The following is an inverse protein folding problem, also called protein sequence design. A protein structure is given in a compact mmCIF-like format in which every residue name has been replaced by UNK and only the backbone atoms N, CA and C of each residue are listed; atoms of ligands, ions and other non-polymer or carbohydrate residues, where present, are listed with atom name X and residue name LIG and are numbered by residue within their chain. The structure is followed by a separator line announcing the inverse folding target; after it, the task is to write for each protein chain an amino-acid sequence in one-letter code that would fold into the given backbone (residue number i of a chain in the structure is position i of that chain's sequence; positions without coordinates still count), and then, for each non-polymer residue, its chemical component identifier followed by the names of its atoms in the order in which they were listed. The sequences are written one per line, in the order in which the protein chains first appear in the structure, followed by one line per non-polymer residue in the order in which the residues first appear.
data_IF_187659754795
#
_entry.id   IF_187659754795
#
_cell.length_a   1.000
_cell.length_b   1.000
_cell.length_c   1.000
_cell.angle_alpha   90.00
_cell.angle_beta   90.00
_cell.angle_gamma   90.00
#
_symmetry.space_group_name_H-M   'P 1'
#
loop_
_entity.id
_entity.type
_entity.pdbx_description
1 polymer ?
#
# COMPACT_ATOMS: atom_id res chain seq x y z
N UNK A 1 -41.02 -11.51 -19.16
CA UNK A 1 -39.18 -11.86 -19.80
C UNK A 1 -38.92 -10.25 -18.75
N UNK A 2 -38.31 -10.85 -17.06
CA UNK A 2 -37.08 -10.06 -16.17
C UNK A 2 -36.21 -9.72 -16.48
N UNK A 3 -36.06 -8.42 -17.17
CA UNK A 3 -34.54 -8.53 -17.57
C UNK A 3 -33.43 -8.50 -16.09
N UNK A 4 -32.64 -9.89 -16.60
CA UNK A 4 -31.68 -10.25 -15.57
C UNK A 4 -31.03 -8.94 -15.38
N UNK A 5 -30.99 -7.58 -14.38
CA UNK A 5 -29.61 -7.01 -14.54
C UNK A 5 -28.46 -7.86 -13.89
N UNK A 6 -27.51 -7.92 -15.00
CA UNK A 6 -26.48 -8.56 -14.24
C UNK A 6 -25.74 -8.16 -13.17
N UNK A 7 -25.57 -8.40 -12.31
CA UNK A 7 -24.96 -7.56 -11.33
C UNK A 7 -23.47 -7.68 -12.02
N UNK A 8 -22.79 -6.62 -12.36
CA UNK A 8 -21.64 -6.22 -12.65
C UNK A 8 -20.69 -5.86 -11.63
N UNK A 9 -20.10 -6.45 -10.78
CA UNK A 9 -18.68 -5.56 -10.00
C UNK A 9 -17.70 -4.75 -10.43
N UNK A 10 -17.35 -3.30 -10.14
CA UNK A 10 -16.85 -2.35 -10.60
C UNK A 10 -15.32 -3.15 -10.60
N UNK A 11 -14.86 -3.70 -9.50
CA UNK A 11 -13.80 -4.63 -8.97
C UNK A 11 -13.58 -5.86 -10.16
N UNK A 12 -14.08 -5.83 -11.07
CA UNK A 12 -14.26 -6.94 -11.81
C UNK A 12 -14.10 -6.01 -12.85
N UNK A 13 -14.36 -5.51 -13.34
CA UNK A 13 -14.58 -4.98 -14.77
C UNK A 13 -13.24 -3.81 -14.94
N UNK A 14 -12.99 -3.20 -16.29
CA UNK A 14 -12.42 -2.06 -17.13
C UNK A 14 -11.41 -2.25 -16.80
N UNK A 15 -10.70 -1.13 -16.01
CA UNK A 15 -9.22 -1.22 -15.60
C UNK A 15 -8.85 -2.20 -13.96
N UNK A 16 -10.55 -2.66 -13.02
CA UNK A 16 -9.94 -3.90 -12.50
C UNK A 16 -10.59 -4.97 -13.23
N UNK A 17 -10.77 -5.25 -14.07
CA UNK A 17 -10.40 -6.48 -14.55
C UNK A 17 -9.48 -7.23 -14.91
N UNK A 18 -9.83 -8.47 -14.01
CA UNK A 18 -8.12 -9.75 -13.76
C UNK A 18 -7.64 -10.02 -14.86
N UNK A 19 -6.32 -10.04 -15.50
CA UNK A 19 -5.62 -10.61 -16.30
C UNK A 19 -5.64 -12.28 -16.05
N UNK A 20 -6.08 -12.69 -17.18
CA UNK A 20 -6.34 -14.00 -17.39
C UNK A 20 -5.44 -15.06 -17.23
N UNK A 21 -3.94 -14.32 -17.18
CA UNK A 21 -2.76 -15.58 -17.38
C UNK A 21 -1.64 -14.74 -16.99
N UNK A 22 -0.62 -15.12 -16.37
CA UNK A 22 0.53 -14.79 -16.40
C UNK A 22 1.40 -14.56 -17.51
N UNK A 23 2.17 -13.24 -17.47
CA UNK A 23 2.92 -12.87 -18.45
C UNK A 23 4.18 -12.42 -18.23
N UNK A 24 5.25 -12.89 -19.77
CA UNK A 24 6.53 -12.41 -19.50
C UNK A 24 6.90 -11.39 -20.87
N UNK A 25 7.48 -10.77 -20.80
CA UNK A 25 7.79 -10.02 -22.07
C UNK A 25 9.27 -9.61 -21.85
N UNK A 26 10.43 -9.12 -22.83
CA UNK A 26 12.14 -9.44 -22.47
C UNK A 26 12.31 -7.87 -23.49
N UNK A 27 12.86 -7.46 -23.06
CA UNK A 27 13.32 -6.14 -24.44
C UNK A 27 12.77 -5.09 -24.50
N UNK A 28 11.55 -4.55 -23.30
CA UNK A 28 10.74 -3.79 -23.69
C UNK A 28 11.17 -2.29 -24.57
N UNK A 29 10.07 -1.83 -25.61
CA UNK A 29 10.16 -0.44 -26.22
C UNK A 29 10.11 0.40 -25.32
N UNK A 30 10.74 1.44 -25.38
CA UNK A 30 11.29 2.74 -24.35
C UNK A 30 10.98 3.87 -25.51
N UNK A 31 9.94 4.88 -24.62
CA UNK A 31 9.65 5.91 -25.32
C UNK A 31 11.22 6.90 -24.02
N UNK A 32 11.43 8.15 -24.99
CA UNK A 32 12.37 9.03 -23.72
C UNK A 32 13.36 8.07 -23.99
N UNK A 33 14.19 8.54 -22.93
CA UNK A 33 15.49 8.03 -22.16
C UNK A 33 16.02 7.31 -21.19
N UNK A 34 15.57 6.17 -20.63
CA UNK A 34 15.36 6.03 -19.13
C UNK A 34 17.03 6.07 -18.46
N UNK A 35 16.80 6.70 -17.52
CA UNK A 35 17.61 7.02 -16.63
C UNK A 35 18.69 6.30 -16.12
N UNK A 36 20.29 5.90 -16.62
CA UNK A 36 20.84 4.56 -15.95
C UNK A 36 21.26 4.48 -14.58
N UNK A 37 21.06 5.18 -13.85
CA UNK A 37 21.02 5.44 -12.37
C UNK A 37 19.69 4.09 -12.32
N UNK A 38 18.74 4.00 -12.42
CA UNK A 38 17.84 3.15 -12.62
C UNK A 38 18.23 1.62 -12.81
N UNK A 39 18.90 1.23 -11.50
CA UNK A 39 19.23 -0.16 -11.75
C UNK A 39 18.56 -1.34 -10.57
N UNK A 40 17.18 -1.93 -11.22
CA UNK A 40 17.02 -2.86 -9.79
C UNK A 40 15.95 -3.07 -10.56
N UNK A 41 14.58 -2.84 -9.51
CA UNK A 41 13.52 -3.45 -10.48
C UNK A 41 11.74 -2.30 -9.39
N UNK A 42 11.20 -2.20 -10.52
CA UNK A 42 9.65 -1.75 -10.17
C UNK A 42 9.14 -2.89 -9.99
N UNK A 43 8.59 -2.71 -9.12
CA UNK A 43 7.86 -3.81 -8.62
C UNK A 43 6.07 -2.98 -7.89
N UNK A 44 4.26 -3.81 -8.31
CA UNK A 44 3.54 -3.72 -7.95
C UNK A 44 2.98 -5.02 -7.06
N UNK A 45 1.83 -4.67 -6.42
CA UNK A 45 1.10 -5.94 -6.34
C UNK A 45 -0.55 -5.43 -6.25
N UNK A 46 -0.89 -6.51 -6.34
CA UNK A 46 -2.48 -6.11 -6.70
C UNK A 46 -3.27 -7.35 -6.29
N UNK A 47 -4.54 -7.61 -6.06
CA UNK A 47 -5.68 -8.54 -6.73
C UNK A 47 -6.15 -8.71 -8.00
N UNK A 48 -5.93 -9.72 -8.46
CA UNK A 48 -5.98 -10.30 -9.67
C UNK A 48 -6.60 -11.61 -9.28
N UNK A 49 -8.23 -11.99 -8.75
CA UNK A 49 -8.48 -12.88 -8.72
C UNK A 49 -8.70 -13.85 -9.79
N UNK A 50 -8.28 -15.55 -9.72
CA UNK A 50 -8.15 -16.03 -10.55
C UNK A 50 -9.25 -17.13 -10.72
N UNK A 51 -10.08 -17.33 -11.68
CA UNK A 51 -11.28 -18.59 -11.85
C UNK A 51 -12.56 -17.22 -11.65
N UNK A 52 -13.77 -18.22 -11.71
CA UNK A 52 -15.31 -17.30 -11.26
C UNK A 52 -15.52 -16.57 -9.83
N UNK A 53 -15.69 -15.08 -10.21
CA UNK A 53 -15.99 -14.74 -8.99
C UNK A 53 -17.61 -14.45 -8.94
N UNK A 54 -18.75 -14.64 -8.06
CA UNK A 54 -19.77 -13.80 -7.61
C UNK A 54 -19.68 -12.43 -7.89
N UNK A 55 -19.86 -11.56 -8.48
CA UNK A 55 -20.20 -10.02 -8.82
C UNK A 55 -20.72 -9.63 -7.57
N UNK A 56 -21.73 -10.01 -6.94
CA UNK A 56 -22.43 -9.52 -6.35
C UNK A 56 -21.92 -9.65 -4.43
N UNK A 57 -21.16 -10.52 -4.19
CA UNK A 57 -20.03 -10.76 -3.18
C UNK A 57 -18.80 -9.95 -2.92
N UNK A 58 -18.11 -10.09 -4.41
CA UNK A 58 -16.59 -10.13 -4.28
C UNK A 58 -16.58 -8.21 -3.91
N UNK A 59 -15.22 -8.64 -2.93
CA UNK A 59 -14.25 -7.29 -2.42
C UNK A 59 -13.33 -7.54 -2.93
N UNK A 60 -12.86 -6.59 -3.32
CA UNK A 60 -11.74 -5.96 -4.07
C UNK A 60 -10.62 -6.23 -3.28
N UNK A 61 -10.46 -6.28 -2.14
CA UNK A 61 -9.19 -6.58 -1.05
C UNK A 61 -9.07 -8.17 -1.10
N UNK A 62 -10.09 -9.09 -1.10
CA UNK A 62 -9.84 -10.66 -1.06
C UNK A 62 -9.56 -10.93 -2.45
N UNK A 63 -8.63 -10.72 -3.53
CA UNK A 63 -8.65 -11.12 -5.19
C UNK A 63 -7.51 -11.82 -4.70
N UNK A 64 -6.86 -12.72 -5.38
CA UNK A 64 -6.25 -13.33 -5.43
C UNK A 64 -4.22 -12.61 -5.48
N UNK A 65 -3.41 -12.56 -4.96
CA UNK A 65 -2.10 -11.41 -5.18
C UNK A 65 -1.73 -11.55 -6.99
N UNK A 66 -1.31 -10.79 -7.32
CA UNK A 66 -0.39 -10.95 -8.55
C UNK A 66 0.15 -9.46 -8.89
N UNK A 67 1.77 -10.07 -8.51
CA UNK A 67 2.91 -9.08 -8.67
C UNK A 67 3.15 -8.86 -9.97
N UNK A 68 3.38 -7.19 -10.48
CA UNK A 68 3.97 -6.57 -11.77
C UNK A 68 5.31 -6.69 -11.16
N UNK A 69 6.21 -6.97 -12.15
CA UNK A 69 7.66 -6.80 -11.76
C UNK A 69 8.37 -5.56 -13.61
N UNK A 70 8.79 -4.65 -13.20
CA UNK A 70 9.80 -4.40 -14.54
C UNK A 70 11.14 -4.16 -14.08
N UNK A 71 12.40 -4.80 -14.72
CA UNK A 71 13.55 -4.49 -14.53
C UNK A 71 14.76 -3.62 -15.10
N UNK A 72 14.73 -2.69 -14.62
CA UNK A 72 15.48 -1.74 -15.19
C UNK A 72 16.88 -1.86 -15.27
N UNK A 73 17.88 -1.71 -15.95
CA UNK A 73 19.13 -1.46 -16.10
C UNK A 73 19.78 -0.92 -17.23
N UNK A 74 21.04 -0.39 -16.93
CA UNK A 74 21.63 0.10 -17.94
C UNK A 74 20.80 0.69 -19.30
N UNK A 75 19.73 1.22 -18.56
CA UNK A 75 18.91 2.79 -19.29
C UNK A 75 18.33 1.53 -20.47
N UNK A 76 18.20 0.32 -19.88
CA UNK A 76 17.30 -0.68 -20.74
C UNK A 76 16.30 -0.93 -19.62
N UNK A 77 14.94 -1.43 -20.25
CA UNK A 77 13.68 -2.63 -19.18
C UNK A 77 13.78 -3.89 -19.85
N UNK A 78 14.72 -4.45 -19.12
CA UNK A 78 15.18 -6.32 -19.62
C UNK A 78 13.79 -6.74 -19.81
N UNK A 79 12.93 -6.52 -18.33
CA UNK A 79 12.07 -7.74 -18.79
C UNK A 79 10.81 -6.97 -17.87
N UNK A 80 9.42 -7.60 -18.41
CA UNK A 80 8.41 -7.42 -17.49
C UNK A 80 7.71 -8.48 -17.09
N UNK A 81 6.99 -8.68 -16.13
CA UNK A 81 6.70 -10.09 -15.56
C UNK A 81 5.06 -9.81 -14.71
N UNK A 82 4.06 -10.54 -14.70
CA UNK A 82 3.16 -10.67 -14.18
C UNK A 82 3.02 -12.00 -13.29
N UNK A 83 2.74 -11.91 -12.35
CA UNK A 83 2.80 -13.68 -11.84
C UNK A 83 1.98 -13.35 -10.76
N UNK A 84 1.45 -14.57 -10.40
CA UNK A 84 0.40 -14.84 -9.27
C UNK A 84 1.44 -15.20 -7.80
N UNK A 85 0.55 -15.18 -6.91
CA UNK A 85 1.63 -14.83 -5.32
C UNK A 85 0.78 -16.52 -5.43
N UNK A 86 1.82 -17.79 -5.23
CA UNK A 86 1.32 -18.92 -5.25
C UNK A 86 0.59 -19.10 -3.47
N UNK A 87 -0.84 -18.81 -3.59
CA UNK A 87 -1.68 -19.16 -2.43
C UNK A 87 -1.67 -21.37 -2.96
N UNK A 88 -2.45 -21.84 -1.88
CA UNK A 88 -2.69 -23.06 -2.03
C UNK A 88 -3.99 -23.18 -3.31
N UNK A 89 -4.76 -22.60 -3.24
CA UNK A 89 -5.69 -22.19 -4.09
C UNK A 89 -5.27 -22.25 -5.76
N UNK A 90 -4.62 -20.97 -5.97
CA UNK A 90 -3.62 -20.48 -7.44
C UNK A 90 -3.03 -21.77 -7.52
N UNK A 91 -2.06 -22.41 -6.59
CA UNK A 91 -1.56 -23.56 -7.03
C UNK A 91 -2.57 -24.57 -7.76
N UNK A 92 -3.30 -24.99 -6.89
CA UNK A 92 -4.17 -25.74 -7.49
C UNK A 92 -4.91 -25.81 -9.19
N UNK A 93 -5.09 -23.80 -8.78
CA UNK A 93 -5.86 -24.07 -9.88
C UNK A 93 -4.71 -23.48 -11.43
N UNK A 94 -3.75 -23.74 -11.46
CA UNK A 94 -2.46 -23.18 -12.31
C UNK A 94 -1.93 -25.04 -12.34
N UNK A 95 -2.47 -26.41 -11.71
CA UNK A 95 -1.83 -27.99 -11.42
C UNK A 95 -0.42 -27.56 -11.25
N UNK A 96 -0.51 -26.61 -10.16
CA UNK A 96 1.08 -27.13 -9.36
C UNK A 96 1.00 -27.37 -7.97
N UNK A 97 1.98 -28.00 -7.86
CA UNK A 97 1.90 -28.11 -5.85
C UNK A 97 1.81 -26.98 -5.26
N UNK A 98 1.64 -26.86 -3.78
CA UNK A 98 1.35 -25.91 -3.42
C UNK A 98 3.01 -25.64 -2.55
N UNK A 99 3.70 -24.70 -2.78
CA UNK A 99 4.62 -23.95 -2.27
C UNK A 99 4.89 -23.65 -0.93
N UNK A 100 6.12 -24.09 -0.12
CA UNK A 100 6.43 -24.70 0.99
C UNK A 100 6.22 -23.24 1.95
N UNK A 101 6.10 -23.50 3.71
CA UNK A 101 6.03 -22.48 4.73
C UNK A 101 4.16 -22.68 5.01
N UNK A 102 4.55 -22.30 6.61
CA UNK A 102 3.07 -22.10 6.79
C UNK A 102 1.89 -21.08 7.04
N UNK A 103 0.49 -21.43 6.70
CA UNK A 103 -0.65 -20.82 6.66
C UNK A 103 -0.92 -20.26 7.96
N UNK A 104 -0.23 -19.14 8.15
CA UNK A 104 -0.71 -18.75 9.96
C UNK A 104 -2.75 -18.01 9.34
N UNK A 105 -3.02 -19.18 10.74
CA UNK A 105 -4.49 -18.59 10.46
C UNK A 105 -5.57 -19.21 9.40
N UNK A 106 -4.92 -19.37 8.64
CA UNK A 106 -5.43 -20.38 7.21
C UNK A 106 -5.46 -19.48 6.17
N UNK A 107 -4.59 -17.98 6.51
CA UNK A 107 -4.82 -16.96 5.16
C UNK A 107 -3.40 -17.20 4.58
N UNK A 108 -3.31 -16.77 3.64
CA UNK A 108 -2.21 -17.04 2.59
C UNK A 108 -2.30 -15.92 1.25
N UNK A 109 -3.36 -15.21 1.30
CA UNK A 109 -3.61 -14.48 -0.26
C UNK A 109 -2.34 -13.11 0.19
N UNK A 110 -1.66 -13.32 -0.18
CA UNK A 110 -0.56 -11.61 -0.04
C UNK A 110 -0.47 -11.23 -1.66
N UNK A 111 -1.76 -9.80 -1.00
CA UNK A 111 -1.86 -9.41 -2.89
C UNK A 111 -1.93 -7.76 -2.26
N UNK A 112 -1.20 -7.42 -1.20
CA UNK A 112 -1.43 -5.92 -0.80
C UNK A 112 -0.13 -5.26 -1.01
N UNK A 113 1.33 -5.69 -0.66
CA UNK A 113 2.02 -4.90 -1.05
C UNK A 113 3.35 -5.77 -1.70
N UNK A 114 4.43 -5.32 -2.01
CA UNK A 114 5.61 -6.44 -2.44
C UNK A 114 6.60 -5.37 -2.21
N UNK A 115 7.62 -5.38 -1.06
CA UNK A 115 8.71 -4.97 -0.47
C UNK A 115 9.86 -5.35 -0.36
N UNK A 116 10.89 -5.28 -0.55
CA UNK A 116 12.07 -5.13 -0.33
C UNK A 116 13.13 -5.46 0.88
N UNK A 117 13.62 -6.53 1.76
CA UNK A 117 13.95 -6.55 2.79
C UNK A 117 15.72 -7.31 2.54
N UNK A 118 16.53 -7.16 3.24
CA UNK A 118 17.82 -7.97 3.17
C UNK A 118 18.34 -8.85 1.90
N UNK A 119 18.00 -7.82 0.81
CA UNK A 119 18.13 -8.48 -0.71
C UNK A 119 17.14 -9.64 -1.06
N UNK A 120 16.08 -9.57 0.08
CA UNK A 120 15.24 -10.72 -0.61
C UNK A 120 13.71 -9.54 -1.35
N UNK A 121 13.17 -10.32 -1.38
CA UNK A 121 11.73 -9.57 -2.16
C UNK A 121 10.03 -10.73 -1.32
N UNK A 122 9.76 -9.87 -0.92
CA UNK A 122 8.31 -10.49 -0.15
C UNK A 122 6.99 -9.34 -1.15
N UNK A 123 5.85 -10.33 -0.95
CA UNK A 123 4.63 -9.83 -0.95
C UNK A 123 4.12 -10.29 -0.04
N UNK A 124 3.47 -9.19 0.70
CA UNK A 124 3.01 -9.04 2.26
C UNK A 124 1.32 -8.47 1.83
N UNK A 125 0.74 -8.89 2.91
CA UNK A 125 -0.79 -8.31 3.20
C UNK A 125 -0.81 -8.55 4.53
N UNK A 126 -1.98 -7.59 5.08
CA UNK A 126 -2.22 -7.67 6.61
C UNK A 126 -3.16 -8.87 6.60
N UNK A 127 -3.66 -8.40 8.65
CA UNK A 127 -5.07 -9.48 8.80
C UNK A 127 -3.85 -10.83 8.81
N UNK A 128 -2.75 -11.18 9.13
CA UNK A 128 -2.53 -12.51 9.44
C UNK A 128 -1.67 -13.54 8.46
N UNK A 129 -1.60 -13.22 7.17
CA UNK A 129 -0.76 -13.74 6.45
C UNK A 129 0.47 -14.01 6.61
N UNK A 130 1.46 -14.63 6.39
CA UNK A 130 2.71 -14.84 5.99
C UNK A 130 3.25 -13.86 5.40
N UNK A 131 4.13 -13.47 4.80
CA UNK A 131 5.10 -12.79 3.94
C UNK A 131 4.74 -14.01 3.19
N UNK A 132 5.20 -13.75 1.86
CA UNK A 132 5.29 -14.85 0.68
C UNK A 132 6.60 -14.55 -0.20
N UNK A 133 7.58 -15.03 -0.02
CA UNK A 133 9.37 -14.61 -0.86
C UNK A 133 8.95 -15.13 -2.22
N UNK A 134 9.90 -14.52 -2.92
CA UNK A 134 9.90 -14.01 -4.51
C UNK A 134 10.80 -14.26 -4.69
N UNK A 135 11.66 -14.75 -5.75
CA UNK A 135 12.71 -14.65 -6.25
C UNK A 135 12.76 -13.62 -6.93
N UNK A 136 13.92 -13.53 -7.79
CA UNK A 136 14.23 -12.04 -8.32
C UNK A 136 13.23 -12.32 -9.70
N UNK A 137 13.11 -12.98 -10.46
CA UNK A 137 12.11 -13.01 -11.87
C UNK A 137 10.75 -13.48 -11.41
N UNK A 138 9.93 -12.90 -10.01
CA UNK A 138 8.70 -13.27 -9.05
C UNK A 138 8.15 -14.34 -8.77
N UNK A 139 9.02 -16.11 -9.44
CA UNK A 139 8.18 -16.93 -8.53
C UNK A 139 8.23 -16.74 -7.33
N UNK A 140 7.24 -17.39 -6.84
CA UNK A 140 6.99 -17.65 -5.59
C UNK A 140 7.91 -18.86 -4.91
N UNK A 141 8.83 -18.46 -3.47
CA UNK A 141 9.21 -19.12 -3.03
C UNK A 141 8.87 -20.47 -1.67
N UNK A 142 8.54 -19.50 -1.34
CA UNK A 142 7.71 -19.92 0.48
C UNK A 142 7.03 -19.21 0.66
N UNK A 143 5.91 -19.44 2.00
CA UNK A 143 5.35 -18.34 2.66
C UNK A 143 6.59 -18.73 4.04
N UNK A 144 6.87 -17.11 4.15
CA UNK A 144 8.25 -16.88 4.62
C UNK A 144 7.74 -17.26 6.31
N UNK A 145 8.66 -17.38 7.30
CA UNK A 145 8.10 -16.81 8.59
C UNK A 145 9.75 -15.88 8.93
N UNK A 146 10.24 -15.77 7.93
CA UNK A 146 11.67 -14.66 8.62
C UNK A 146 12.89 -15.82 9.17
N UNK A 147 12.68 -16.90 8.24
CA UNK A 147 13.91 -17.90 8.98
C UNK A 147 13.49 -17.68 10.17
N UNK A 148 12.44 -18.63 10.93
CA UNK A 148 12.04 -19.00 11.81
C UNK A 148 11.40 -18.09 12.98
N UNK A 149 11.61 -16.74 12.96
CA UNK A 149 11.83 -15.87 13.96
C UNK A 149 10.62 -14.84 13.66
N UNK A 150 9.59 -14.67 12.75
CA UNK A 150 8.30 -14.66 12.66
C UNK A 150 7.38 -15.11 13.71
N UNK A 151 6.78 -14.79 14.65
CA UNK A 151 5.47 -15.37 15.61
C UNK A 151 4.33 -15.93 14.91
N UNK A 152 4.04 -14.79 14.03
CA UNK A 152 2.50 -14.63 13.47
C UNK A 152 2.49 -14.01 12.10
N UNK A 153 1.18 -13.81 12.03
CA UNK A 153 1.23 -13.06 10.42
C UNK A 153 2.15 -11.40 10.27
N UNK A 154 2.22 -11.09 9.47
CA UNK A 154 2.44 -9.67 9.24
C UNK A 154 1.81 -8.40 8.33
N UNK A 155 2.05 -7.19 8.30
CA UNK A 155 1.79 -6.27 7.58
C UNK A 155 2.24 -6.18 6.46
N UNK A 156 1.15 -5.49 6.13
CA UNK A 156 1.35 -5.03 4.74
C UNK A 156 2.27 -3.36 4.66
N UNK A 157 2.33 -2.75 5.12
CA UNK A 157 2.84 -1.50 5.37
C UNK A 157 3.89 -1.22 7.05
N UNK A 158 4.53 -2.34 6.58
CA UNK A 158 5.89 -1.85 7.28
C UNK A 158 7.29 -0.51 6.84
N UNK A 159 7.54 0.47 8.13
CA UNK A 159 7.71 1.74 7.61
C UNK A 159 9.79 1.29 7.52
N UNK A 160 10.66 1.76 6.65
CA UNK A 160 11.71 1.48 7.12
C UNK A 160 12.80 2.99 7.80
N UNK A 161 12.80 2.91 9.12
CA UNK A 161 13.87 3.96 9.39
C UNK A 161 15.22 4.29 9.02
N UNK A 162 15.07 5.05 8.01
CA UNK A 162 16.52 5.44 6.99
C UNK A 162 17.25 5.82 7.80
N UNK A 163 17.81 5.59 9.18
CA UNK A 163 18.80 6.23 9.93
C UNK A 163 19.66 4.78 10.41
N UNK A 164 18.75 3.53 10.22
CA UNK A 164 18.59 2.50 10.89
C UNK A 164 18.82 0.62 9.63
N UNK A 165 17.73 0.94 8.90
CA UNK A 165 17.79 0.02 8.36
C UNK A 165 16.43 -0.44 8.46
N UNK A 166 15.82 -0.57 9.61
CA UNK A 166 15.39 -1.74 10.54
C UNK A 166 13.76 -1.32 10.38
N UNK A 167 13.15 -2.04 9.99
CA UNK A 167 11.74 -1.88 9.34
C UNK A 167 10.60 -2.22 10.62
N UNK A 168 9.55 -1.18 10.77
CA UNK A 168 8.78 -1.20 12.05
C UNK A 168 7.15 -1.52 11.60
N UNK A 169 6.98 -2.41 12.32
CA UNK A 169 5.45 -2.44 11.67
C UNK A 169 4.42 -2.88 12.77
N UNK A 170 2.90 -2.27 12.64
CA UNK A 170 2.13 -3.26 13.53
C UNK A 170 1.22 -4.56 12.37
N UNK A 171 1.14 -5.59 13.42
CA UNK A 171 0.48 -6.53 12.53
C UNK A 171 -0.52 -7.01 13.66
N UNK A 172 -1.44 -7.36 13.09
CA UNK A 172 -2.62 -8.15 14.10
C UNK A 172 -3.69 -8.83 13.08
N UNK A 173 -4.14 -9.88 13.65
CA UNK A 173 -5.10 -10.65 13.43
C UNK A 173 -6.25 -10.78 14.49
N UNK A 174 -7.46 -11.28 13.86
CA UNK A 174 -8.55 -11.05 14.50
C UNK A 174 -8.94 -12.41 15.84
N UNK A 175 -8.09 -13.15 15.75
CA UNK A 175 -7.63 -13.82 16.66
C UNK A 175 -6.73 -13.98 18.44
N UNK A 176 -5.72 -12.74 17.56
CA UNK A 176 -4.73 -12.20 18.92
C UNK A 176 -6.15 -11.48 19.40
N UNK A 177 -5.52 -11.40 21.13
CA UNK A 177 -6.00 -10.59 22.18
C UNK A 177 -5.62 -9.47 21.82
N UNK A 178 -3.91 -9.02 20.76
CA UNK A 178 -3.78 -7.62 20.71
C UNK A 178 -3.07 -7.41 19.64
N UNK A 179 -2.88 -6.05 19.30
CA UNK A 179 -2.07 -5.75 18.17
C UNK A 179 -0.49 -6.31 18.56
N UNK A 180 0.64 -6.20 17.41
CA UNK A 180 1.98 -6.60 17.66
C UNK A 180 2.55 -5.29 16.96
N UNK A 181 3.76 -5.05 17.65
CA UNK A 181 4.64 -4.64 17.18
C UNK A 181 5.82 -5.09 16.75
N UNK A 182 6.20 -5.40 15.50
CA UNK A 182 7.51 -5.69 15.24
C UNK A 182 8.38 -4.76 14.85
N UNK A 183 9.34 -5.67 15.14
CA UNK A 183 11.13 -4.81 14.37
C UNK A 183 11.74 -5.35 13.84
N UNK A 184 11.66 -5.55 12.42
CA UNK A 184 12.70 -6.47 11.58
C UNK A 184 13.78 -5.66 11.20
N UNK A 185 14.83 -6.50 11.39
CA UNK A 185 16.67 -5.73 10.90
C UNK A 185 16.93 -6.03 9.64
N UNK A 186 17.60 -5.32 9.07
CA UNK A 186 17.87 -5.46 7.33
C UNK A 186 17.95 -6.40 6.98
N UNK A 187 18.42 -7.18 7.82
CA UNK A 187 18.89 -9.06 7.74
C UNK A 187 17.34 -9.74 7.53
N UNK A 188 16.68 -9.00 7.08
CA UNK A 188 15.25 -9.41 7.59
C UNK A 188 14.78 -10.79 8.07
N UNK A 189 15.24 -10.23 9.66
CA UNK A 189 14.99 -11.11 10.56
C UNK A 189 14.36 -10.69 11.69
N UNK A 190 13.09 -10.94 12.49
CA UNK A 190 12.24 -10.15 13.83
C UNK A 190 13.47 -10.30 14.62
N UNK A 191 13.65 -9.12 15.37
CA UNK A 191 14.39 -8.66 16.23
C UNK A 191 13.59 -8.38 18.12
N UNK A 192 12.38 -8.03 17.71
CA UNK A 192 11.47 -7.99 18.35
C UNK A 192 9.76 -8.29 18.20
N UNK A 193 8.94 -8.65 19.25
CA UNK A 193 7.93 -8.45 19.06
C UNK A 193 6.91 -8.18 20.28
N UNK A 194 6.57 -6.85 20.54
CA UNK A 194 5.48 -6.43 21.56
C UNK A 194 4.24 -6.14 21.23
N UNK A 195 3.51 -6.93 22.28
CA UNK A 195 1.76 -6.59 22.24
C UNK A 195 1.85 -5.57 22.82
N UNK A 196 0.82 -4.84 21.91
CA UNK A 196 -0.13 -3.66 22.41
C UNK A 196 -1.66 -4.06 22.53
N UNK A 197 -1.74 -3.51 23.60
CA UNK A 197 -3.45 -3.72 24.01
C UNK A 197 -4.58 -2.90 23.11
N UNK A 198 -5.45 -3.08 22.94
CA UNK A 198 -6.36 -2.68 22.43
C UNK A 198 -8.41 -2.91 22.89
N UNK A 199 -9.24 -2.35 23.40
CA UNK A 199 -10.42 -2.91 23.28
C UNK A 199 -11.35 -3.69 22.31
N UNK A 200 -10.31 -4.12 21.36
CA UNK A 200 -11.08 -5.32 20.38
C UNK A 200 -10.40 -5.72 19.39
N UNK A 201 -10.70 -5.80 18.07
CA UNK A 201 -10.17 -5.98 16.89
C UNK A 201 -10.05 -5.59 16.09
N UNK A 202 -9.21 -4.28 16.09
CA UNK A 202 -9.46 -3.00 14.90
C UNK A 202 -8.75 -3.26 13.48
N UNK A 203 -8.88 -2.80 12.49
CA UNK A 203 -8.18 -2.83 11.01
C UNK A 203 -7.20 -1.99 11.17
N UNK A 204 -5.94 -2.63 11.46
CA UNK A 204 -4.79 -1.33 11.96
C UNK A 204 -3.90 -1.59 10.11
N UNK A 205 -4.56 -1.02 9.39
CA UNK A 205 -4.06 -1.21 7.73
C UNK A 205 -2.69 -0.88 7.91
N UNK A 206 -2.16 0.82 8.46
CA UNK A 206 -1.12 1.32 8.34
C UNK A 206 -0.53 1.78 9.85
N UNK A 207 0.41 2.15 9.61
CA UNK A 207 1.13 2.38 10.89
C UNK A 207 2.13 3.69 10.49
N UNK A 208 2.84 4.59 11.42
CA UNK A 208 4.19 5.53 11.03
C UNK A 208 5.27 5.63 12.01
N UNK A 209 6.48 5.90 11.23
CA UNK A 209 7.76 6.36 12.94
C UNK A 209 7.61 7.72 12.50
N UNK A 210 8.23 8.28 13.41
CA UNK A 210 9.24 9.18 13.28
C UNK A 210 10.75 8.68 14.02
N UNK A 211 11.56 9.68 14.15
CA UNK A 211 12.86 9.83 14.59
C UNK A 211 13.02 8.86 16.20
N UNK A 212 11.53 8.77 16.94
CA UNK A 212 11.76 8.79 18.40
C UNK A 212 10.61 7.96 18.72
N UNK A 213 9.63 8.11 17.40
CA UNK A 213 8.33 6.95 17.90
C UNK A 213 8.03 6.39 17.16
N UNK A 214 7.05 5.00 17.30
CA UNK A 214 6.15 4.40 16.51
C UNK A 214 4.91 5.01 17.11
N UNK A 215 4.31 4.83 15.71
CA UNK A 215 2.36 5.52 15.79
C UNK A 215 1.55 4.53 15.30
N UNK A 216 0.96 4.12 16.14
CA UNK A 216 -0.24 3.25 15.76
C UNK A 216 -1.63 3.57 15.64
N UNK A 217 -2.95 3.84 14.60
CA UNK A 217 -3.84 3.87 14.52
C UNK A 217 -4.82 2.66 15.18
N UNK A 218 -5.42 3.09 16.32
CA UNK A 218 -6.51 1.98 16.82
C UNK A 218 -7.83 3.32 16.53
N UNK A 219 -8.29 2.09 15.29
CA UNK A 219 -9.79 3.35 14.38
C UNK A 219 -10.79 2.64 14.37
N UNK A 220 -12.25 2.77 14.04
CA UNK A 220 -13.53 2.37 14.52
C UNK A 220 -13.85 1.31 13.45
N UNK A 221 -12.92 1.02 12.40
CA UNK A 221 -13.23 -0.42 11.47
C UNK A 221 -13.10 -1.75 12.24
N UNK A 222 -13.76 -2.82 12.97
CA UNK A 222 -13.44 -3.43 13.83
C UNK A 222 -14.04 -5.07 13.06
N UNK A 223 -13.10 -5.91 13.57
CA UNK A 223 -13.92 -7.26 13.24
C UNK A 223 -15.30 -7.46 13.71
N UNK A 224 -16.14 -8.18 12.72
CA UNK A 224 -17.02 -8.39 12.94
C UNK A 224 -17.49 -9.96 12.84
N UNK A 225 -18.09 -10.77 14.29
CA UNK A 225 -18.11 -11.92 14.16
C UNK A 225 -19.40 -12.21 13.44
N UNK A 226 -20.37 -11.71 13.70
CA UNK A 226 -21.54 -11.62 12.78
C UNK A 226 -21.53 -11.73 11.21
N UNK A 227 -20.23 -10.87 10.99
CA UNK A 227 -20.39 -10.93 9.24
C UNK A 227 -19.41 -12.21 9.06
N UNK A 228 -18.74 -12.60 9.57
CA UNK A 228 -17.67 -13.85 9.32
C UNK A 228 -18.58 -14.64 9.26
N UNK A 229 -19.62 -15.09 10.85
CA UNK A 229 -20.62 -16.21 10.68
C UNK A 229 -21.35 -16.17 9.77
N UNK A 230 -21.70 -15.39 9.02
CA UNK A 230 -22.48 -15.43 7.63
C UNK A 230 -21.88 -15.48 6.44
N UNK A 231 -20.14 -15.53 6.68
CA UNK A 231 -19.67 -15.93 5.32
C UNK A 231 -19.02 -14.69 4.41
N UNK A 232 -19.39 -13.56 5.20
CA UNK A 232 -18.75 -12.91 4.32
C UNK A 232 -17.41 -12.31 4.17
N UNK A 233 -16.27 -12.36 3.36
CA UNK A 233 -15.28 -12.61 2.67
C UNK A 233 -14.23 -11.57 2.94
N UNK A 234 -14.84 -10.26 3.71
CA UNK A 234 -14.21 -9.51 4.06
C UNK A 234 -14.85 -9.00 5.64
N UNK A 235 -14.93 -9.45 6.52
CA UNK A 235 -15.53 -9.53 7.90
C UNK A 235 -15.15 -8.35 8.80
N UNK A 236 -14.68 -7.33 8.20
CA UNK A 236 -14.84 -5.80 8.52
C UNK A 236 -15.74 -4.64 8.70
N UNK A 237 -16.21 -4.03 9.43
CA UNK A 237 -17.25 -2.59 9.86
C UNK A 237 -16.79 -1.89 10.32
N UNK A 238 -17.75 -1.03 9.88
CA UNK A 238 -17.26 0.20 10.85
C UNK A 238 -18.56 0.42 12.24
N UNK A 239 -17.74 0.80 13.30
CA UNK A 239 -18.22 0.53 14.70
C UNK A 239 -18.40 1.78 15.20
N UNK A 240 -19.94 2.44 15.27
CA UNK A 240 -19.60 3.93 16.43
C UNK A 240 -19.36 3.71 17.97
N UNK A 241 -19.73 2.66 18.60
CA UNK A 241 -18.99 2.16 19.53
C UNK A 241 -17.37 2.39 19.79
N UNK A 242 -16.68 1.86 19.23
CA UNK A 242 -15.57 1.79 19.05
C UNK A 242 -14.56 2.80 19.64
N UNK A 243 -14.42 4.03 19.11
CA UNK A 243 -14.13 4.95 19.43
C UNK A 243 -12.53 5.05 18.11
N UNK A 244 -11.99 6.03 18.36
CA UNK A 244 -10.92 6.25 17.52
C UNK A 244 -9.88 7.09 18.58
N UNK A 245 -8.49 6.25 17.95
CA UNK A 245 -7.30 6.76 19.31
C UNK A 245 -6.03 7.12 18.22
N UNK A 246 -5.14 7.57 18.48
CA UNK A 246 -3.51 7.43 18.11
C UNK A 246 -2.82 6.91 19.13
N UNK A 247 -1.91 5.90 18.87
CA UNK A 247 -0.94 5.19 19.90
C UNK A 247 0.43 5.60 19.66
N UNK A 248 1.21 6.39 20.81
CA UNK A 248 2.50 6.93 20.42
C UNK A 248 3.39 5.76 21.67
N UNK A 249 4.52 5.09 21.14
CA UNK A 249 5.17 4.41 21.72
C UNK A 249 6.79 4.98 21.26
N UNK A 250 7.55 4.63 22.40
CA UNK A 250 9.36 4.89 22.02
C UNK A 250 9.15 3.72 20.57
N UNK A 251 10.16 4.54 19.51
CA UNK A 251 10.66 3.77 18.79
C UNK A 251 11.45 2.65 18.91
N UNK A 252 11.34 1.27 19.18
CA UNK A 252 11.50 -0.03 19.42
C UNK A 252 11.36 -0.41 21.17
N UNK A 253 10.88 0.46 21.17
CA UNK A 253 10.11 0.26 22.92
C UNK A 253 9.08 -0.88 23.08
N UNK A 254 8.82 -0.89 24.50
CA UNK A 254 7.71 -1.72 24.79
C UNK A 254 6.19 -1.28 24.17
N UNK A 255 5.52 -2.17 24.01
CA UNK A 255 3.85 -1.92 23.77
C UNK A 255 3.20 -1.69 24.97
N UNK A 256 3.70 -1.87 26.21
CA UNK A 256 3.34 -1.49 27.30
C UNK A 256 3.02 0.01 27.39
N UNK A 257 4.54 0.68 27.16
CA UNK A 257 4.65 2.31 27.03
C UNK A 257 3.65 3.07 26.32
N UNK A 258 2.84 2.37 25.67
CA UNK A 258 2.15 3.18 24.62
C UNK A 258 1.24 4.17 25.49
N UNK A 259 0.87 5.84 24.51
CA UNK A 259 0.19 6.73 24.88
C UNK A 259 -0.69 7.12 24.04
N UNK A 260 -2.16 6.33 24.78
CA UNK A 260 -2.86 7.41 23.67
C UNK A 260 -3.65 8.26 23.60
N UNK A 261 -4.16 8.61 22.84
CA UNK A 261 -4.74 10.37 22.27
C UNK A 261 -5.59 10.29 21.38
N UNK A 262 -7.02 10.43 21.50
CA UNK A 262 -8.38 10.29 21.16
C UNK A 262 -8.02 11.45 20.26
N UNK A 263 -9.11 10.86 18.93
CA UNK A 263 -9.16 11.39 17.57
C UNK A 263 -10.87 11.57 17.46
N UNK A 264 -10.93 12.51 16.56
CA UNK A 264 -12.31 11.93 16.06
C UNK A 264 -12.67 10.78 15.26
N UNK A 265 -13.76 10.71 15.10
CA UNK A 265 -14.14 9.34 14.82
C UNK A 265 -13.76 9.34 12.92
N UNK A 266 -13.26 8.60 12.43
CA UNK A 266 -12.40 8.53 11.24
C UNK A 266 -11.30 7.27 10.55
N UNK A 267 -11.47 6.87 9.23
CA UNK A 267 -10.82 6.12 9.19
C UNK A 267 -9.72 6.17 8.64
N UNK A 268 -8.19 5.93 8.28
CA UNK A 268 -6.73 6.08 7.69
C UNK A 268 -6.54 4.99 7.62
N UNK A 269 -6.62 4.77 5.96
CA UNK A 269 -5.62 3.88 5.42
C UNK A 269 -4.29 3.92 5.46
N UNK A 270 -4.07 5.12 4.65
CA UNK A 270 -2.06 5.46 4.12
C UNK A 270 -1.89 6.80 5.18
N UNK A 271 -1.63 7.02 6.09
CA UNK A 271 -0.61 7.98 6.53
C UNK A 271 0.40 8.64 5.51
N UNK A 272 0.31 9.67 5.42
CA UNK A 272 1.52 10.31 4.62
C UNK A 272 3.07 10.56 5.07
N UNK A 273 2.77 10.87 6.04
CA UNK A 273 4.42 11.06 6.48
C UNK A 273 3.80 11.31 8.31
N UNK A 274 4.81 11.05 8.86
CA UNK A 274 5.02 11.80 10.25
C UNK A 274 6.56 11.67 11.30
N UNK A 275 6.63 13.01 12.03
CA UNK A 275 8.12 13.98 12.18
C UNK A 275 7.41 14.51 13.66
N UNK A 276 8.45 14.70 13.85
CA UNK A 276 8.59 15.52 15.61
C UNK A 276 8.85 16.93 14.87
N UNK A 277 7.65 18.08 16.51
CA UNK A 277 8.15 19.15 16.29
C UNK A 277 7.89 19.27 17.46
N UNK A 278 9.38 19.80 17.99
CA UNK A 278 9.98 20.17 19.49
C UNK A 278 9.33 18.63 20.33
N UNK A 279 8.26 19.19 20.90
CA UNK A 279 7.66 18.02 22.04
C UNK A 279 6.42 17.68 21.76
N UNK A 280 6.12 17.55 19.99
CA UNK A 280 4.88 17.13 19.24
C UNK A 280 4.95 16.10 18.33
N UNK A 281 4.25 15.52 18.28
CA UNK A 281 3.90 14.38 17.29
C UNK A 281 3.34 14.95 16.02
N UNK A 282 3.91 15.26 15.14
CA UNK A 282 3.00 15.82 13.75
C UNK A 282 2.39 14.44 13.19
N UNK A 283 1.43 14.31 12.39
CA UNK A 283 1.16 13.11 12.05
C UNK A 283 0.35 13.88 10.41
N UNK A 284 0.65 13.37 9.03
CA UNK A 284 0.12 13.62 8.27
C UNK A 284 -0.57 12.79 7.39
N UNK A 285 -1.97 12.57 7.47
CA UNK A 285 -2.47 11.56 7.13
C UNK A 285 -4.00 11.53 6.18
N UNK A 286 -4.24 10.52 5.11
CA UNK A 286 -4.95 10.52 4.31
C UNK A 286 -6.66 10.36 4.93
N UNK A 287 -7.35 10.99 5.10
CA UNK A 287 -8.37 10.61 6.49
C UNK A 287 -9.78 10.57 5.48
N UNK A 288 -10.55 9.49 5.85
CA UNK A 288 -12.06 9.32 5.55
C UNK A 288 -12.72 9.43 6.46
N UNK A 289 -13.99 9.67 6.03
CA UNK A 289 -15.15 10.34 7.00
C UNK A 289 -15.30 8.93 7.63
N UNK A 290 -16.14 7.50 6.89
CA UNK A 290 -16.21 6.49 7.29
C UNK A 290 -15.54 5.61 6.42
N UNK A 291 -16.00 4.31 7.01
CA UNK A 291 -15.49 3.36 5.57
C UNK A 291 -16.10 1.89 5.84
N UNK A 292 -16.18 1.00 4.92
CA UNK A 292 -17.13 -0.10 5.88
C UNK A 292 -18.23 -0.17 6.28
N UNK A 293 -19.08 1.09 6.37
CA UNK A 293 -20.03 0.87 7.04
C UNK A 293 -21.28 0.43 6.08
N UNK A 294 -21.31 1.45 4.86
CA UNK A 294 -22.30 1.03 3.87
C UNK A 294 -21.85 0.22 2.78
N UNK A 295 -20.96 0.59 2.53
CA UNK A 295 -20.56 -0.35 1.40
C UNK A 295 -18.98 -1.10 1.82
N UNK A 296 -19.78 -2.34 1.16
CA UNK A 296 -18.86 -3.22 2.37
C UNK A 296 -17.88 -4.26 1.12
N UNK A 297 -17.66 -3.53 0.12
CA UNK A 297 -16.94 -4.09 -0.97
C UNK A 297 -15.73 -3.84 -1.39
N UNK A 298 -15.39 -2.58 -0.82
CA UNK A 298 -14.10 -1.42 -1.47
C UNK A 298 -13.90 -0.46 -0.76
N UNK A 299 -13.39 0.29 -0.73
CA UNK A 299 -12.42 1.42 -0.23
C UNK A 299 -13.61 2.76 -1.12
N UNK A 300 -14.73 2.39 -0.59
CA UNK A 300 -15.62 3.61 -1.81
C UNK A 300 -16.88 4.47 -0.91
N UNK A 301 -16.51 4.83 0.20
CA UNK A 301 -17.21 5.54 1.50
C UNK A 301 -16.52 6.80 1.94
N UNK A 302 -17.31 7.96 1.65
CA UNK A 302 -16.78 9.16 1.69
C UNK A 302 -15.43 9.71 0.83
N UNK A 303 -15.13 11.14 0.49
CA UNK A 303 -13.90 11.02 0.06
C UNK A 303 -12.24 11.57 1.05
N UNK A 304 -11.16 11.00 0.40
CA UNK A 304 -10.03 10.91 1.12
C UNK A 304 -9.50 12.31 1.10
N UNK A 305 -9.16 12.85 2.18
CA UNK A 305 -8.57 14.68 1.91
C UNK A 305 -7.03 14.29 2.97
N UNK A 306 -6.17 15.04 2.72
CA UNK A 306 -4.96 15.13 3.64
C UNK A 306 -5.15 16.35 4.85
N UNK A 307 -4.95 15.29 6.13
CA UNK A 307 -5.06 16.14 7.04
C UNK A 307 -3.86 15.89 7.72
N UNK A 308 -3.88 16.70 8.78
CA UNK A 308 -2.44 17.29 9.97
C UNK A 308 -3.11 17.05 11.34
N UNK A 309 -2.89 16.23 12.21
CA UNK A 309 -2.80 15.88 13.35
C UNK A 309 -1.85 16.37 14.33
N UNK A 310 -1.97 17.24 15.31
CA UNK A 310 -0.75 17.43 16.12
C UNK A 310 -0.71 16.51 17.42
N UNK A 311 -0.55 15.88 18.02
CA UNK A 311 -0.04 15.60 19.39
C UNK A 311 0.99 16.06 20.24
N UNK A 312 0.31 16.33 21.30
CA UNK A 312 1.49 16.86 22.34
C UNK A 312 1.45 16.39 23.21
N UNK A 313 2.30 15.87 22.75
CA UNK A 313 3.35 14.94 24.35
C UNK A 313 3.19 15.50 25.62
N UNK A 314 3.05 16.36 26.29
CA UNK A 314 3.05 17.43 27.40
C UNK A 314 1.67 17.54 27.95
N UNK A 315 0.57 17.55 27.14
CA UNK A 315 -0.63 17.86 27.28
C UNK A 315 -2.10 16.82 27.03
N UNK A 316 -1.65 15.75 26.17
CA UNK A 316 -2.22 14.85 26.12
C UNK A 316 -2.94 15.40 24.91
N UNK A 317 -3.30 16.77 24.46
CA UNK A 317 -4.06 17.14 23.08
C UNK A 317 -3.48 16.61 21.85
N UNK A 318 -4.67 16.75 21.41
CA UNK A 318 -4.42 16.87 19.82
C UNK A 318 -5.58 18.01 18.98
N UNK A 319 -4.60 18.18 18.02
CA UNK A 319 -5.13 19.61 16.74
C UNK A 319 -5.20 18.94 15.39
N UNK A 320 -6.52 19.34 14.83
CA UNK A 320 -6.73 18.47 13.37
C UNK A 320 -6.76 19.77 12.62
N UNK A 321 -6.12 19.55 11.53
CA UNK A 321 -6.53 20.84 10.00
C UNK A 321 -6.30 20.00 8.97
N UNK A 322 -6.94 20.34 8.26
CA UNK A 322 -6.99 19.62 6.75
C UNK A 322 -5.91 20.88 5.71
N UNK A 323 -5.56 19.77 5.54
CA UNK A 323 -4.14 20.68 4.46
C UNK A 323 -4.11 20.94 2.95
N UNK A 324 -5.82 20.25 2.45
CA UNK A 324 -5.87 19.91 0.80
C UNK A 324 -6.82 19.86 0.84
N UNK A 325 -7.88 20.29 0.04
CA UNK A 325 -9.20 20.36 -0.63
C UNK A 325 -9.05 19.30 -2.18
N UNK A 326 -7.45 19.09 -2.56
CA UNK A 326 -7.44 18.03 -3.82
C UNK A 326 -7.61 16.54 -2.85
N UNK A 327 -8.62 15.39 -3.31
CA UNK A 327 -8.84 14.20 -2.66
C UNK A 327 -7.97 13.16 -3.59
N UNK A 328 -6.87 12.75 -2.84
CA UNK A 328 -6.24 11.42 -3.33
C UNK A 328 -5.93 10.25 -2.32
N UNK A 329 -5.34 9.41 -2.85
CA UNK A 329 -5.13 8.56 -1.82
C UNK A 329 -3.46 8.09 -2.69
N UNK A 330 -2.71 7.08 -1.90
CA UNK A 330 -1.72 6.40 -2.18
C UNK A 330 -0.26 7.32 -1.90
N UNK A 331 -0.46 8.22 -0.31
CA UNK A 331 0.48 9.31 -0.07
C UNK A 331 1.70 8.36 -0.44
N UNK A 332 2.65 9.24 -0.99
CA UNK A 332 3.94 8.75 -0.96
C UNK A 332 5.13 9.92 -0.51
N UNK A 333 5.81 9.67 0.41
CA UNK A 333 7.23 11.17 0.30
C UNK A 333 8.48 10.19 -0.26
N UNK A 334 9.53 10.90 -0.35
CA UNK A 334 11.09 10.38 -0.16
C UNK A 334 10.72 9.53 0.76
N UNK A 335 11.32 7.90 0.45
CA UNK A 335 11.41 7.28 1.52
C UNK A 335 12.95 7.11 2.87
N UNK A 336 13.77 8.43 2.38
CA UNK A 336 14.84 9.48 2.79
C UNK A 336 14.18 10.07 4.43
N UNK A 337 13.22 10.42 4.14
CA UNK A 337 12.01 11.25 4.87
C UNK A 337 10.99 10.43 5.65
N UNK A 338 11.09 9.37 5.50
CA UNK A 338 9.84 8.92 6.10
C UNK A 338 10.91 8.86 7.99
N UNK A 339 9.23 9.19 8.92
CA UNK A 339 9.47 9.52 9.94
C UNK A 339 10.34 10.91 10.25
N UNK A 340 10.38 11.53 9.26
CA UNK A 340 11.16 12.96 9.11
C UNK A 340 10.51 14.16 8.81
N UNK A 341 11.16 15.60 8.69
CA UNK A 341 10.36 16.50 8.32
C UNK A 341 10.64 16.47 7.11
N UNK A 342 9.35 16.81 6.21
CA UNK A 342 9.81 16.63 4.58
C UNK A 342 9.25 17.87 3.56
N UNK A 343 9.47 17.97 2.48
CA UNK A 343 8.72 19.57 1.68
C UNK A 343 7.94 19.20 1.11
N UNK A 344 8.03 18.23 0.17
CA UNK A 344 7.22 17.06 -0.86
C UNK A 344 6.61 15.76 -0.61
N UNK A 345 5.32 15.93 -1.21
CA UNK A 345 4.35 14.43 -1.13
C UNK A 345 3.73 14.33 -2.45
N UNK A 346 3.42 12.92 -1.98
CA UNK A 346 3.03 12.57 -4.08
C UNK A 346 1.82 11.40 -3.42
N UNK A 347 1.03 11.52 -4.54
CA UNK A 347 -0.56 10.73 -4.37
C UNK A 347 -1.15 10.28 -5.76
N UNK A 348 -1.89 10.20 -5.72
CA UNK A 348 -3.25 9.71 -6.58
C UNK A 348 -4.24 10.24 -6.43
N UNK A 349 -5.00 10.89 -7.13
CA UNK A 349 -5.72 12.10 -7.12
C UNK A 349 -7.05 10.54 -7.41
N UNK A 350 -7.98 10.74 -6.14
CA UNK A 350 -9.26 10.52 -6.13
C UNK A 350 -10.53 11.41 -6.88
N UNK A 351 -11.67 10.46 -7.60
CA UNK A 351 -12.62 11.35 -7.76
C UNK A 351 -14.11 10.39 -7.59
N UNK A 352 -15.16 11.34 -8.26
CA UNK A 352 -16.18 10.58 -8.08
C UNK A 352 -16.19 9.33 -9.38
N UNK A 353 -16.81 8.33 -9.50
CA UNK A 353 -16.73 7.12 -10.41
C UNK A 353 -18.38 7.39 -11.10
N UNK A 354 -18.24 6.73 -12.01
CA UNK A 354 -19.79 6.79 -12.99
C UNK A 354 -20.61 5.77 -12.68
N UNK A 355 -20.96 4.95 -10.93
CA UNK A 355 -21.45 4.67 -10.39
C UNK A 355 -22.16 6.03 -9.06
N UNK A 356 -21.63 7.05 -8.53
CA UNK A 356 -21.74 7.84 -7.78
C UNK A 356 -21.03 7.61 -6.02
N UNK A 357 -20.21 6.25 -6.78
CA UNK A 357 -19.27 6.03 -5.32
C UNK A 357 -17.69 6.54 -5.79
N UNK A 358 -16.62 6.45 -5.25
CA UNK A 358 -15.40 6.84 -5.20
C UNK A 358 -14.32 5.77 -5.96
N UNK A 359 -14.04 6.56 -7.05
CA UNK A 359 -13.11 6.22 -8.21
C UNK A 359 -11.27 6.50 -7.74
N UNK A 360 -10.63 5.60 -8.73
CA UNK A 360 -9.40 6.29 -8.47
C UNK A 360 -9.16 6.76 -9.98
N UNK A 361 -9.08 8.45 -10.00
CA UNK A 361 -9.09 9.35 -11.21
C UNK A 361 -7.48 8.79 -11.43
N UNK A 362 -6.87 8.95 -11.03
CA UNK A 362 -5.25 8.25 -11.16
C UNK A 362 -4.23 9.26 -11.98
N UNK A 363 -4.87 11.08 -11.80
CA UNK A 363 -3.83 11.69 -11.87
C UNK A 363 -2.79 12.18 -10.12
N UNK A 364 -1.37 12.42 -11.18
CA UNK A 364 -0.44 12.76 -9.86
C UNK A 364 -0.71 13.97 -9.49
N UNK A 365 -0.93 13.76 -8.08
CA UNK A 365 -0.81 15.05 -7.04
C UNK A 365 0.47 15.09 -6.59
N UNK A 366 1.28 16.33 -6.45
CA UNK A 366 2.24 16.94 -5.95
C UNK A 366 2.07 18.11 -4.98
N UNK A 367 2.41 17.93 -3.26
CA UNK A 367 2.54 18.61 -2.34
C UNK A 367 3.62 19.53 -2.09
N UNK A 368 3.54 20.66 -2.25
CA UNK A 368 5.17 21.43 -1.46
C UNK A 368 4.19 21.93 -0.17
N UNK A 369 5.00 21.38 1.08
CA UNK A 369 4.38 21.47 2.19
C UNK A 369 4.87 22.91 2.85
N UNK A 370 5.78 23.46 2.60
CA UNK A 370 6.51 24.70 2.51
C UNK A 370 5.47 25.72 1.83
N UNK A 371 5.88 25.67 0.67
CA UNK A 371 5.10 26.91 -0.39
C UNK A 371 2.79 26.87 0.03
N UNK A 372 2.54 25.46 0.76
CA UNK A 372 1.65 25.25 0.92
C UNK A 372 0.11 25.00 -0.24
N UNK A 373 0.74 24.31 -1.45
CA UNK A 373 0.80 23.98 -2.47
C UNK A 373 -0.01 22.63 -2.90
N UNK A 374 -0.83 22.58 -3.66
CA UNK A 374 -1.10 21.53 -4.46
C UNK A 374 -0.90 21.27 -5.35
N UNK A 375 -0.37 20.20 -6.33
CA UNK A 375 -0.63 20.75 -7.93
C UNK A 375 -0.84 19.40 -8.05
N UNK A 376 -2.14 18.98 -9.60
CA UNK A 376 -2.45 18.00 -9.85
C UNK A 376 -1.56 18.03 -11.74
N UNK A 377 -1.16 16.93 -11.87
CA UNK A 377 -0.29 16.97 -12.97
C UNK A 377 -1.06 15.56 -14.05
N UNK A 378 -1.49 16.68 -15.17
CA UNK A 378 -2.58 15.95 -15.81
C UNK A 378 -1.42 14.68 -16.69
N UNK A 379 -1.82 13.88 -16.55
CA UNK A 379 -1.23 12.56 -17.66
C UNK A 379 -1.69 12.54 -18.61
N UNK A 380 -2.85 13.26 -19.23
CA UNK A 380 -3.59 13.03 -20.94
C UNK A 380 -4.64 11.89 -20.47
N UNK A 381 -5.73 12.74 -21.29
CA UNK A 381 -7.35 12.46 -21.83
C UNK A 381 -6.90 10.19 -21.81
N UNK A 382 -8.09 10.00 -20.77
CA UNK A 382 -8.63 8.75 -20.66
C UNK A 382 -6.66 7.63 -19.98
N UNK A 383 -6.02 8.29 -19.28
CA UNK A 383 -4.86 7.88 -18.76
C UNK A 383 -4.88 7.35 -17.20
N UNK A 384 -4.61 6.62 -16.07
CA UNK A 384 -5.15 6.41 -14.97
C UNK A 384 -3.80 6.00 -14.16
N UNK A 385 -3.09 6.14 -13.44
CA UNK A 385 -1.83 5.51 -12.71
C UNK A 385 -2.66 5.25 -11.56
N UNK A 386 -1.52 4.32 -10.47
CA UNK A 386 -1.95 3.86 -9.88
C UNK A 386 -1.48 4.54 -8.60
N UNK A 387 -0.73 4.16 -7.52
CA UNK A 387 0.21 4.24 -7.01
C UNK A 387 1.95 4.63 -7.57
N UNK A 388 2.40 6.15 -6.57
CA UNK A 388 3.64 6.71 -7.39
C UNK A 388 4.51 5.90 -6.42
N UNK A 389 6.16 6.23 -6.99
CA UNK A 389 6.90 5.87 -5.99
C UNK A 389 8.23 6.80 -6.62
N UNK A 390 8.54 7.41 -5.43
CA UNK A 390 9.73 8.27 -5.90
C UNK A 390 10.92 7.59 -5.44
N UNK A 391 12.16 7.60 -6.67
CA UNK A 391 13.19 6.96 -6.58
C UNK A 391 14.24 8.50 -6.35
N UNK A 392 14.64 8.64 -5.71
CA UNK A 392 16.11 9.33 -5.98
C UNK A 392 17.32 9.12 -6.73
N UNK A 393 18.00 10.04 -7.44
CA UNK A 393 18.87 10.18 -8.02
C UNK A 393 20.04 9.90 -7.31
N UNK A 394 20.64 10.08 -6.29
CA UNK A 394 21.87 9.58 -5.24
C UNK A 394 20.91 9.76 -3.85
N UNK A 395 21.98 8.99 -3.13
CA UNK A 395 21.84 8.75 -1.57
C UNK A 395 21.74 10.18 -1.01
N UNK A 396 22.62 11.02 -1.67
CA UNK A 396 22.61 12.61 -1.20
C UNK A 396 21.86 13.15 -1.93
N UNK A 397 21.22 12.84 -2.90
CA UNK A 397 20.25 13.91 -3.56
C UNK A 397 19.32 14.77 -2.53
N UNK A 398 18.85 15.88 -3.66
CA UNK A 398 18.01 16.79 -3.18
C UNK A 398 16.44 15.90 -2.81
N UNK A 399 15.18 16.09 -2.00
CA UNK A 399 14.14 15.49 -1.89
C UNK A 399 13.50 15.46 -3.31
N UNK A 400 13.81 16.22 -3.73
CA UNK A 400 12.67 16.37 -5.51
C UNK A 400 14.00 16.42 -6.56
N UNK A 401 15.14 15.98 -6.54
CA UNK A 401 16.11 15.27 -7.06
C UNK A 401 15.96 13.80 -7.13
N UNK A 402 15.35 13.54 -8.60
CA UNK A 402 15.17 12.01 -9.30
C UNK A 402 13.57 11.98 -9.46
N UNK A 403 13.45 10.03 -9.67
CA UNK A 403 11.78 10.24 -10.71
C UNK A 403 11.24 9.76 -9.56
N UNK A 404 9.93 10.08 -10.45
CA UNK A 404 8.26 9.59 -9.78
C UNK A 404 8.19 8.41 -10.77
N UNK A 405 7.85 7.27 -10.53
CA UNK A 405 7.32 6.67 -11.28
C UNK A 405 6.51 5.64 -11.06
N UNK A 406 5.06 5.39 -11.69
CA UNK A 406 4.15 4.87 -11.93
C UNK A 406 3.90 4.04 -12.91
N UNK A 407 2.78 2.74 -12.87
CA UNK A 407 1.77 1.91 -13.67
C UNK A 407 0.97 2.58 -14.46
N UNK A 408 1.06 3.56 -15.35
CA UNK A 408 -0.23 4.27 -16.22
C UNK A 408 -0.91 3.30 -17.09
N UNK A 409 -2.42 2.89 -16.63
CA UNK A 409 -3.09 2.80 -18.23
C UNK A 409 -3.58 3.53 -18.86
N UNK A 410 -3.44 3.21 -20.35
CA UNK A 410 -4.17 4.15 -21.37
C UNK A 410 -5.52 3.72 -21.83
N UNK A 411 -6.51 4.22 -21.12
CA UNK A 411 -7.66 3.40 -22.02
C UNK A 411 -8.14 3.23 -23.81
N UNK A 412 -6.86 4.38 -24.15
CA UNK A 412 -7.08 4.18 -26.06
C UNK A 412 -6.93 2.88 -26.59
N UNK A 413 -5.69 2.39 -26.06
CA UNK A 413 -4.82 1.60 -26.30
C UNK A 413 -5.22 -0.02 -25.88
N UNK A 414 -5.82 0.27 -23.64
CA UNK A 414 -6.21 -1.18 -23.02
C UNK A 414 -4.67 -1.69 -22.80
N UNK A 415 -3.53 -0.77 -22.87
CA UNK A 415 -2.23 -1.31 -22.09
C UNK A 415 -1.82 -0.46 -21.26
N UNK A 416 -1.01 -0.66 -20.85
CA UNK A 416 0.23 0.13 -19.84
C UNK A 416 1.31 0.26 -20.04
N UNK A 417 1.64 1.22 -18.83
CA UNK A 417 3.14 1.88 -19.60
C UNK A 417 4.05 2.02 -17.98
N UNK A 418 5.15 1.51 -17.88
CA UNK A 418 5.66 1.84 -16.32
C UNK A 418 6.15 3.53 -16.68
N UNK A 419 5.62 4.53 -16.71
CA UNK A 419 5.81 6.38 -16.57
C UNK A 419 7.11 6.39 -16.05
N UNK A 420 8.26 7.83 -16.15
CA UNK A 420 9.21 7.89 -15.51
C UNK A 420 8.94 9.34 -15.48
N UNK A 421 8.96 10.15 -14.47
CA UNK A 421 8.84 11.28 -14.50
C UNK A 421 9.84 12.33 -13.95
N UNK A 422 10.18 13.50 -14.27
CA UNK A 422 11.50 13.68 -12.95
C UNK A 422 10.39 15.01 -11.79
N UNK A 423 11.59 13.91 -10.66
CA UNK A 423 10.46 14.74 -9.52
C UNK A 423 10.58 16.43 -9.36
N UNK A 424 11.49 17.07 -9.60
CA UNK A 424 11.32 18.18 -9.78
C UNK A 424 10.36 19.37 -10.35
N UNK A 425 10.14 18.26 -11.85
CA UNK A 425 9.10 19.26 -12.23
C UNK A 425 8.31 18.37 -13.36
N UNK A 426 7.43 17.62 -12.28
CA UNK A 426 7.01 16.76 -13.05
C UNK A 426 5.62 16.44 -14.57
N UNK A 427 4.74 18.06 -14.58
CA UNK A 427 4.42 18.68 -15.53
C UNK A 427 5.16 18.94 -16.62
N UNK A 428 6.73 18.76 -16.79
CA UNK A 428 7.27 18.39 -18.11
C UNK A 428 7.01 17.33 -19.13
N UNK A 429 6.42 16.25 -18.54
CA UNK A 429 6.31 15.03 -19.23
C UNK A 429 7.05 14.08 -18.60
N UNK A 430 7.15 12.63 -18.81
CA UNK A 430 7.58 11.54 -19.03
C UNK A 430 9.32 11.62 -19.42
N UNK A 431 10.43 11.92 -18.40
CA UNK A 431 11.49 11.18 -19.38
C UNK A 431 11.58 10.07 -20.19
N UNK A 432 11.03 9.12 -19.66
CA UNK A 432 11.09 7.70 -19.92
C UNK A 432 9.80 7.26 -19.57
N UNK A 433 8.97 6.19 -20.58
CA UNK A 433 8.16 5.49 -20.81
C UNK A 433 8.21 4.07 -21.49
N UNK A 434 8.07 2.72 -20.48
CA UNK A 434 8.00 1.77 -20.82
C UNK A 434 7.19 0.91 -21.21
N UNK A 435 7.04 0.52 -22.79
CA UNK A 435 5.35 -0.17 -23.27
C UNK A 435 5.38 -1.53 -22.71
N UNK A 436 4.28 -1.63 -21.89
CA UNK A 436 4.18 -2.97 -21.31
C UNK A 436 2.74 -3.97 -22.77
N UNK A 437 3.25 -5.27 -22.80
CA UNK A 437 2.41 -6.01 -24.02
C UNK A 437 0.64 -6.15 -23.52
N UNK A 438 0.50 -5.69 -22.09
CA UNK A 438 -0.95 -5.73 -21.87
C UNK A 438 -1.58 -4.29 -20.79
N UNK A 439 -2.67 -4.32 -20.67
CA UNK A 439 -3.16 -3.68 -19.23
C UNK A 439 -2.92 -4.20 -17.73
N UNK A 440 -2.44 -3.62 -17.16
CA UNK A 440 -1.68 -3.79 -16.00
C UNK A 440 -2.74 -3.66 -15.14
N UNK A 441 -4.20 -4.56 -14.27
CA UNK A 441 -5.37 -3.94 -13.27
C UNK A 441 -4.60 -2.99 -12.15
N UNK A 442 -5.30 -2.04 -12.07
CA UNK A 442 -5.22 -1.53 -11.26
C UNK A 442 -5.41 -2.17 -9.79
N UNK A 443 -3.81 -1.87 -9.27
CA UNK A 443 -3.80 -3.07 -7.76
C UNK A 443 -3.54 -1.65 -6.47
N UNK A 444 -2.64 -2.43 -5.47
CA UNK A 444 -2.43 -1.69 -4.33
C UNK A 444 -0.83 -1.09 -4.49
N UNK A 445 0.12 -1.53 -3.46
CA UNK A 445 1.54 -1.11 -3.21
C UNK A 445 2.80 -1.42 -4.12
N UNK A 446 3.07 -0.50 -4.42
CA UNK A 446 4.39 -0.97 -5.58
C UNK A 446 5.53 -0.21 -4.53
N UNK A 447 6.85 -0.65 -4.99
CA UNK A 447 8.28 -0.69 -4.51
C UNK A 447 9.67 -0.15 -5.54
N UNK A 448 10.26 0.69 -5.03
CA UNK A 448 11.71 0.92 -6.09
C UNK A 448 11.97 -0.56 -5.34
N UNK A 449 13.04 -1.55 -5.80
CA UNK A 449 13.75 -2.37 -5.43
C UNK A 449 15.01 -2.30 -6.13
N UNK A 450 16.38 -1.41 -5.34
CA UNK A 450 17.39 -1.14 -5.87
C UNK A 450 18.27 -2.92 -6.34
N UNK A 451 18.87 -3.22 -7.22
CA UNK A 451 19.94 -4.25 -7.28
C UNK A 451 21.42 -3.94 -6.61
N UNK A 452 21.30 -2.88 -5.70
CA UNK A 452 22.24 -2.06 -5.16
C UNK A 452 22.14 -1.52 -4.32
#
# INVERSE_FOLDING_TARGET
MTDAITTTSKWLTGLHAPLPAEVTATELPVRGTLPEALEGRYLRNGPNPLGRQDPATYHWFTGDGMVHGIQLRGGRAEWYRARWVRSTSVSQALGEEPVPGERHGGMETANTNVIGVGGRTFAVVEAGARPVELDHELETICHSDLDGTLPNGFTAHPKVDPATGDLHAIAYHWALPHLQYVVVGPDARVRSVEAIEVPGSPMVHDCSITERWMVVYDLPVVFSMDDAARGVRFPYAWSDDYGARVGVLPLGGSGADVRWFEVEPSYVFHPLNAYEDGDRVVLEVVRWGRMFDRVRTGPDESTPLLHRWTLDLATGRVTEEQLSDVAFEFPRVDERRVGRPHRYAYGTTVGADDGGGVGFAGQLVRHDRVAGTAEVVDLGPGRTSGEWVMVPSDVDAAEDDGWLMSLVHDATTDRSELVVLPAADPGAGPVAAVELPNRVPLGFHGNWVADR
#
